data_IF_248717609308
#
_entry.id   IF_248717609308
#
_cell.length_a   1.000
_cell.length_b   1.000
_cell.length_c   1.000
_cell.angle_alpha   90.00
_cell.angle_beta   90.00
_cell.angle_gamma   90.00
#
_symmetry.space_group_name_H-M   'P 1'
#
loop_
_entity.id
_entity.type
_entity.pdbx_description
1 polymer ?
#
# COMPACT_ATOMS: atom_id res chain seq x y z
N UNK A 1 46.83 -47.39 -18.99
CA UNK A 1 45.49 -47.36 -17.97
C UNK A 1 45.65 -46.14 -17.41
N UNK A 2 45.04 -44.84 -18.34
CA UNK A 2 44.88 -43.87 -17.54
C UNK A 2 43.87 -43.39 -16.58
N UNK A 3 44.19 -43.34 -15.18
CA UNK A 3 43.19 -43.19 -14.15
C UNK A 3 42.90 -41.65 -14.80
N UNK A 4 41.65 -41.19 -15.37
CA UNK A 4 41.24 -39.98 -15.03
C UNK A 4 40.78 -39.44 -13.91
N UNK A 5 41.45 -38.28 -13.64
CA UNK A 5 40.81 -37.74 -12.42
C UNK A 5 39.72 -36.59 -12.76
N UNK A 6 38.31 -36.90 -12.39
CA UNK A 6 37.97 -35.92 -12.34
C UNK A 6 37.86 -35.37 -11.54
N UNK A 7 38.04 -34.09 -12.23
CA UNK A 7 38.10 -31.98 -11.06
C UNK A 7 36.72 -32.40 -10.28
N UNK A 8 36.61 -31.94 -9.19
CA UNK A 8 35.92 -31.89 -8.34
C UNK A 8 34.58 -30.92 -8.75
N UNK A 9 33.68 -31.15 -8.74
CA UNK A 9 32.06 -29.96 -9.60
C UNK A 9 32.54 -28.72 -8.93
N UNK A 10 32.47 -27.89 -9.04
CA UNK A 10 32.37 -26.73 -7.49
C UNK A 10 30.76 -26.59 -7.63
N UNK A 11 30.18 -27.00 -6.06
CA UNK A 11 29.04 -26.65 -6.19
C UNK A 11 27.94 -25.09 -6.73
N UNK A 12 26.95 -24.87 -7.63
CA UNK A 12 26.10 -24.17 -8.06
C UNK A 12 26.56 -23.32 -6.89
N UNK A 13 26.71 -21.74 -7.38
CA UNK A 13 26.37 -20.83 -5.88
C UNK A 13 24.70 -20.74 -5.56
N UNK A 14 25.05 -21.16 -4.26
CA UNK A 14 23.97 -20.89 -3.10
C UNK A 14 22.75 -20.11 -3.54
N UNK A 15 22.01 -20.19 -4.38
CA UNK A 15 20.93 -18.88 -4.00
C UNK A 15 20.93 -18.51 -3.00
N UNK A 16 20.66 -17.17 -3.07
CA UNK A 16 20.41 -16.37 -1.96
C UNK A 16 19.01 -16.06 -1.50
N UNK A 17 18.66 -16.71 -0.38
CA UNK A 17 17.10 -17.29 0.34
C UNK A 17 16.87 -15.61 1.33
N UNK A 18 15.81 -15.70 1.28
CA UNK A 18 15.05 -14.19 2.27
C UNK A 18 15.35 -14.30 3.80
N UNK A 19 15.92 -15.85 4.58
CA UNK A 19 16.50 -15.61 5.48
C UNK A 19 17.52 -15.26 5.75
N UNK A 20 18.94 -15.65 4.56
CA UNK A 20 19.77 -14.76 4.46
C UNK A 20 19.83 -13.21 4.64
N UNK A 21 18.63 -12.56 4.05
CA UNK A 21 18.58 -11.14 4.27
C UNK A 21 18.18 -11.00 6.01
N UNK A 22 17.13 -11.61 6.46
CA UNK A 22 16.67 -11.68 7.58
C UNK A 22 17.98 -11.33 8.60
N UNK A 23 19.49 -12.36 8.57
CA UNK A 23 20.13 -13.05 9.28
C UNK A 23 21.29 -11.44 9.25
N UNK A 24 20.82 -10.58 8.15
CA UNK A 24 22.11 -10.12 8.15
C UNK A 24 21.51 -8.31 8.69
N UNK A 25 20.04 -8.27 9.37
CA UNK A 25 19.29 -7.05 9.40
C UNK A 25 19.86 -7.25 11.38
N UNK A 26 19.88 -6.10 11.94
CA UNK A 26 20.65 -6.45 13.22
C UNK A 26 19.23 -6.50 14.11
N UNK A 27 19.73 -6.79 15.22
CA UNK A 27 18.41 -7.19 16.11
C UNK A 27 17.78 -5.45 17.05
N UNK A 28 18.64 -4.54 16.72
CA UNK A 28 18.12 -3.41 16.86
C UNK A 28 16.89 -2.56 16.03
N UNK A 29 17.52 -3.45 15.13
CA UNK A 29 16.22 -3.08 13.79
C UNK A 29 14.67 -3.34 14.18
N UNK A 30 14.68 -4.35 15.17
CA UNK A 30 12.99 -5.34 15.45
C UNK A 30 12.94 -4.58 17.01
N UNK A 31 13.55 -3.45 17.39
CA UNK A 31 13.50 -3.00 18.62
C UNK A 31 11.85 -2.10 18.59
N UNK A 32 11.25 -2.33 19.08
CA UNK A 32 9.67 -1.18 19.36
C UNK A 32 10.10 -0.42 20.43
N UNK A 33 9.25 0.86 20.22
CA UNK A 33 9.24 2.03 20.91
C UNK A 33 8.14 2.00 21.75
N UNK A 34 7.97 2.20 22.66
CA UNK A 34 5.99 3.05 23.28
C UNK A 34 6.34 4.17 22.93
N UNK A 35 7.27 4.79 23.66
CA UNK A 35 7.09 6.44 23.36
C UNK A 35 7.28 7.03 21.69
N UNK A 36 8.15 6.74 20.79
CA UNK A 36 7.72 6.68 19.08
C UNK A 36 6.54 6.36 19.02
N UNK A 37 5.75 4.78 19.00
CA UNK A 37 4.19 4.98 18.63
C UNK A 37 3.52 5.48 19.04
N UNK A 38 3.05 6.05 20.02
CA UNK A 38 2.69 7.14 21.25
C UNK A 38 2.76 7.96 20.96
N UNK A 39 3.85 9.06 20.17
CA UNK A 39 4.32 9.97 19.40
C UNK A 39 3.23 9.80 17.90
N UNK A 40 3.91 9.28 17.19
CA UNK A 40 3.15 9.14 16.04
C UNK A 40 1.44 8.77 15.98
N UNK A 41 1.08 7.87 16.84
CA UNK A 41 -0.29 7.94 17.20
C UNK A 41 -0.92 9.45 17.23
N UNK A 42 -0.78 9.88 18.34
CA UNK A 42 -1.14 10.96 18.67
C UNK A 42 -0.94 12.61 17.65
N UNK A 43 0.00 12.62 17.20
CA UNK A 43 0.56 13.32 16.35
C UNK A 43 -0.90 12.80 14.71
N UNK A 44 -1.16 11.89 14.01
CA UNK A 44 -1.55 11.21 13.12
C UNK A 44 -3.38 11.58 13.75
N UNK A 45 -3.54 11.77 15.21
CA UNK A 45 -4.43 11.72 15.69
C UNK A 45 -5.26 13.29 15.27
N UNK A 46 -3.82 14.02 15.68
CA UNK A 46 -4.05 15.83 15.60
C UNK A 46 -4.12 16.27 14.40
N UNK A 47 -3.23 15.32 13.39
CA UNK A 47 -3.53 15.90 11.88
C UNK A 47 -4.75 15.05 11.02
N UNK A 48 -5.42 14.17 11.69
CA UNK A 48 -6.55 13.95 11.25
C UNK A 48 -7.78 14.94 11.95
N UNK A 49 -7.49 15.35 13.09
CA UNK A 49 -8.51 16.10 13.63
C UNK A 49 -8.98 17.69 13.49
N UNK A 50 -7.74 17.87 13.46
CA UNK A 50 -8.02 19.47 13.33
C UNK A 50 -8.56 19.37 11.53
N UNK A 51 -7.94 19.24 10.77
CA UNK A 51 -8.54 19.31 9.24
C UNK A 51 -10.04 18.79 8.88
N UNK A 52 -10.19 17.67 9.66
CA UNK A 52 -11.76 17.35 9.98
C UNK A 52 -12.98 18.63 10.68
N UNK A 53 -11.97 18.66 12.16
CA UNK A 53 -13.02 19.86 12.69
C UNK A 53 -13.13 21.32 11.33
N UNK A 54 -11.82 21.85 10.77
CA UNK A 54 -11.93 22.52 9.62
C UNK A 54 -12.88 22.63 8.59
N UNK A 55 -13.36 21.10 8.48
CA UNK A 55 -14.27 20.90 7.02
C UNK A 55 -15.57 21.48 7.87
N UNK A 56 -15.86 20.97 9.26
CA UNK A 56 -17.26 21.06 9.58
C UNK A 56 -17.37 22.67 9.57
N UNK A 57 -16.46 23.52 10.21
CA UNK A 57 -16.59 24.76 10.23
C UNK A 57 -16.36 25.95 9.21
N UNK A 58 -15.75 25.50 7.52
CA UNK A 58 -15.31 25.94 6.97
C UNK A 58 -16.48 25.81 5.72
N UNK A 59 -16.41 27.04 5.28
CA UNK A 59 -17.67 26.98 3.72
C UNK A 59 -16.95 27.72 2.66
N UNK A 60 -15.55 28.70 2.84
CA UNK A 60 -15.09 29.25 2.12
C UNK A 60 -14.33 28.04 0.67
N UNK A 61 -14.75 27.96 -0.40
CA UNK A 61 -14.37 27.44 -1.27
C UNK A 61 -12.74 26.94 -1.29
N UNK A 62 -11.82 27.88 -1.81
CA UNK A 62 -10.63 27.59 -1.18
C UNK A 62 -9.90 26.66 0.19
N UNK A 63 -10.48 27.20 0.99
CA UNK A 63 -10.22 26.73 2.62
C UNK A 63 -10.49 25.60 2.10
N UNK A 64 -12.23 24.99 2.15
CA UNK A 64 -12.10 23.67 1.96
C UNK A 64 -11.50 22.56 0.77
N UNK A 65 -11.23 23.37 -0.13
CA UNK A 65 -10.07 22.43 -0.67
C UNK A 65 -9.09 22.06 -0.21
N UNK A 66 -7.88 22.95 0.45
CA UNK A 66 -6.82 23.13 1.36
C UNK A 66 -7.03 21.58 2.21
N UNK A 67 -8.08 22.23 2.92
CA UNK A 67 -8.53 21.11 4.17
C UNK A 67 -8.73 19.78 3.34
N UNK A 68 -9.67 19.83 2.38
CA UNK A 68 -9.68 18.62 1.74
C UNK A 68 -8.48 17.67 1.50
N UNK A 69 -7.09 18.15 1.25
CA UNK A 69 -6.19 17.93 1.05
C UNK A 69 -5.19 17.29 2.60
N UNK A 70 -5.02 17.81 3.18
CA UNK A 70 -4.45 17.95 4.59
C UNK A 70 -5.51 16.68 5.58
N UNK A 71 -7.01 16.19 4.87
CA UNK A 71 -7.51 14.98 5.36
C UNK A 71 -7.42 14.14 4.44
N UNK A 72 -7.02 14.23 3.10
CA UNK A 72 -6.57 13.04 2.65
C UNK A 72 -5.08 12.54 2.97
N UNK A 73 -4.32 13.74 3.00
CA UNK A 73 -2.99 13.35 3.66
C UNK A 73 -3.18 12.19 5.55
N UNK A 74 -4.27 12.99 6.06
CA UNK A 74 -4.10 12.94 7.61
C UNK A 74 -4.71 11.32 7.78
N UNK A 75 -5.73 10.90 6.69
CA UNK A 75 -6.50 9.92 6.76
C UNK A 75 -4.61 8.64 6.47
N UNK A 76 -4.51 9.25 5.10
CA UNK A 76 -3.64 8.24 4.85
C UNK A 76 -1.97 8.06 6.09
N UNK A 77 -1.78 8.77 6.66
CA UNK A 77 -1.08 8.89 7.71
C UNK A 77 -1.25 7.85 8.85
N UNK A 78 -2.59 7.73 8.99
CA UNK A 78 -3.36 7.09 10.40
C UNK A 78 -3.74 5.46 9.46
N UNK A 79 -3.91 5.71 8.19
CA UNK A 79 -3.73 3.96 7.63
C UNK A 79 -1.96 3.60 7.54
N UNK A 80 -1.28 4.01 7.42
CA UNK A 80 -0.28 3.85 7.22
C UNK A 80 0.54 2.86 8.99
N UNK A 81 0.04 3.59 9.65
CA UNK A 81 0.39 3.41 11.36
C UNK A 81 -0.67 2.39 11.71
N UNK A 82 -1.39 2.54 11.10
CA UNK A 82 -2.62 1.29 10.65
C UNK A 82 -2.06 -0.33 10.56
N UNK A 83 -1.47 0.20 9.28
CA UNK A 83 -0.76 -0.75 8.74
C UNK A 83 0.29 -1.63 8.88
N UNK A 84 1.19 -0.81 9.77
CA UNK A 84 2.66 -1.58 10.71
C UNK A 84 1.93 -1.71 11.71
N UNK A 85 0.70 -1.29 12.62
CA UNK A 85 0.18 -2.39 13.39
C UNK A 85 -0.65 -3.32 13.52
N UNK A 86 -1.12 -3.66 12.05
CA UNK A 86 -2.05 -4.88 11.55
C UNK A 86 -0.57 -5.84 11.21
N UNK A 87 0.39 -5.50 10.71
CA UNK A 87 2.03 -6.35 10.72
C UNK A 87 2.75 -6.52 12.36
N UNK A 88 2.00 -6.14 13.46
CA UNK A 88 2.28 -6.26 14.51
C UNK A 88 3.87 -5.37 14.54
N UNK A 89 4.32 -4.63 14.20
CA UNK A 89 5.25 -4.27 14.33
C UNK A 89 5.92 -2.77 15.17
N UNK A 90 4.33 -2.49 15.65
CA UNK A 90 4.61 -1.33 16.01
C UNK A 90 4.45 -1.18 17.40
N UNK A 91 3.90 -2.19 18.77
CA UNK A 91 3.77 -2.65 19.54
C UNK A 91 4.11 -3.61 20.23
N UNK A 92 4.46 -4.27 20.93
CA UNK A 92 4.90 -5.41 22.06
C UNK A 92 3.32 -6.86 22.09
N UNK A 93 2.60 -6.16 22.55
CA UNK A 93 1.04 -6.35 22.55
C UNK A 93 0.82 -6.44 20.85
N UNK A 94 0.05 -8.28 20.49
CA UNK A 94 -0.81 -8.51 19.12
C UNK A 94 -2.07 -7.93 19.77
N UNK A 95 -2.52 -7.87 20.59
CA UNK A 95 -4.14 -6.89 20.75
C UNK A 95 -4.24 -5.84 20.84
N UNK A 96 -2.87 -5.15 21.19
CA UNK A 96 -3.04 -3.61 21.10
C UNK A 96 -2.81 -3.45 19.61
N UNK A 97 -1.82 -3.85 19.12
CA UNK A 97 -1.60 -3.51 17.40
C UNK A 97 -2.68 -3.90 16.85
N UNK A 98 -3.68 -5.15 16.77
CA UNK A 98 -4.96 -5.04 16.56
C UNK A 98 -6.42 -3.86 16.69
N UNK A 99 -6.34 -3.34 18.06
CA UNK A 99 -6.90 -2.36 17.83
C UNK A 99 -6.86 -1.37 17.62
N UNK A 100 -5.08 -1.23 17.35
CA UNK A 100 -4.87 0.53 16.72
C UNK A 100 -5.13 0.24 15.43
N UNK A 101 -4.77 -1.12 14.59
CA UNK A 101 -4.72 -1.16 13.41
C UNK A 101 -6.71 -0.93 13.19
N UNK A 102 -7.20 -1.58 13.78
CA UNK A 102 -9.02 -1.19 13.23
C UNK A 102 -9.28 0.58 13.43
N UNK A 103 -8.97 1.12 14.75
CA UNK A 103 -9.07 2.75 14.74
C UNK A 103 -8.09 3.25 13.71
N UNK A 104 -7.34 3.27 13.80
CA UNK A 104 -6.14 3.69 12.58
C UNK A 104 -6.78 3.90 10.93
N UNK A 105 -7.14 2.41 10.84
CA UNK A 105 -7.78 2.07 9.85
C UNK A 105 -9.25 2.73 9.34
N UNK A 106 -10.36 2.74 10.58
CA UNK A 106 -11.31 3.20 10.98
C UNK A 106 -11.58 4.33 9.51
N UNK A 107 -10.76 6.05 9.59
CA UNK A 107 -11.09 6.58 8.89
C UNK A 107 -11.15 6.55 6.99
N UNK A 108 -10.21 5.23 6.62
CA UNK A 108 -10.05 4.95 5.29
C UNK A 108 -11.15 3.49 5.05
N UNK A 109 -12.16 3.42 5.90
CA UNK A 109 -12.87 2.50 5.93
C UNK A 109 -12.33 0.95 5.53
N UNK A 110 -11.43 0.79 5.96
CA UNK A 110 -10.09 -0.25 6.03
C UNK A 110 -11.12 -1.64 6.85
N UNK A 111 -11.47 -2.44 6.78
CA UNK A 111 -11.28 -3.62 7.22
C UNK A 111 -10.13 -4.58 7.91
N UNK A 112 -10.03 -4.21 8.82
CA UNK A 112 -8.52 -4.64 9.35
C UNK A 112 -8.55 -6.55 9.44
N UNK A 113 -9.36 -7.19 9.34
CA UNK A 113 -9.15 -8.87 9.35
C UNK A 113 -9.24 -9.35 7.72
N UNK A 114 -9.57 -8.59 7.18
CA UNK A 114 -9.60 -8.63 5.66
C UNK A 114 -8.41 -8.10 5.00
N UNK A 115 -7.95 -6.92 6.12
CA UNK A 115 -6.66 -6.30 5.13
C UNK A 115 -5.31 -7.41 5.74
N UNK A 116 -5.42 -8.27 6.89
CA UNK A 116 -4.55 -8.88 7.15
C UNK A 116 -4.42 -9.87 6.24
N UNK A 117 -5.50 -10.76 6.06
CA UNK A 117 -5.45 -11.68 4.94
C UNK A 117 -5.17 -11.44 3.20
N UNK A 118 -5.62 -10.10 2.52
CA UNK A 118 -5.19 -9.60 1.59
C UNK A 118 -3.80 -9.27 1.51
N UNK A 119 -3.45 -8.38 2.32
CA UNK A 119 -2.04 -7.53 2.23
C UNK A 119 -1.10 -8.33 3.51
N UNK A 120 -1.27 -8.83 4.11
CA UNK A 120 -0.15 -9.28 5.34
C UNK A 120 0.08 -10.69 4.95
N UNK A 121 -0.52 -11.45 4.35
CA UNK A 121 -0.74 -12.54 3.68
C UNK A 121 -0.46 -13.14 1.97
N UNK A 122 -1.19 -12.22 1.29
CA UNK A 122 -1.55 -12.63 -0.11
C UNK A 122 -0.41 -12.03 -0.03
N UNK A 123 -0.36 -10.58 0.01
CA UNK A 123 0.68 -9.73 -1.14
C UNK A 123 2.47 -9.74 -0.22
N UNK A 124 2.18 -9.83 0.89
CA UNK A 124 3.48 -10.05 1.47
C UNK A 124 4.04 -11.53 0.86
N UNK A 125 3.21 -12.43 1.04
CA UNK A 125 3.29 -13.40 0.72
C UNK A 125 3.84 -14.13 -0.37
N UNK A 126 3.53 -12.93 -2.00
CA UNK A 126 3.60 -13.79 -3.19
C UNK A 126 3.94 -12.44 -4.13
N UNK A 127 4.48 -11.44 -3.24
CA UNK A 127 4.70 -9.56 -3.63
C UNK A 127 5.07 -10.30 -5.46
N UNK A 128 4.42 -9.45 -6.31
CA UNK A 128 4.63 -9.41 -7.84
C UNK A 128 4.30 -11.23 -8.42
N UNK A 129 3.82 -12.32 -7.76
CA UNK A 129 4.15 -13.40 -8.38
C UNK A 129 2.79 -13.38 -9.02
N UNK A 130 3.12 -13.49 -10.61
CA UNK A 130 1.99 -13.95 -11.69
C UNK A 130 0.28 -14.75 -11.06
N UNK A 131 -0.47 -14.15 -11.12
CA UNK A 131 -1.63 -14.98 -10.50
C UNK A 131 -1.90 -15.14 -9.19
N UNK A 132 -0.96 -14.77 -8.14
CA UNK A 132 -1.69 -14.23 -6.83
C UNK A 132 -1.61 -13.38 -6.04
N UNK A 133 -0.57 -11.84 -6.68
CA UNK A 133 -0.48 -10.86 -6.13
C UNK A 133 -1.48 -9.85 -6.53
N UNK A 134 -2.12 -9.74 -6.02
CA UNK A 134 -3.40 -8.63 -6.60
C UNK A 134 -2.80 -6.85 -7.06
N UNK A 135 -2.19 -6.24 -6.32
CA UNK A 135 -1.33 -5.30 -6.24
C UNK A 135 -0.87 -4.48 -7.48
N UNK A 136 -1.33 -3.95 -7.82
CA UNK A 136 -1.10 -3.67 -9.31
C UNK A 136 -0.55 -4.70 -10.67
N UNK A 137 -1.35 -5.92 -10.17
CA UNK A 137 -1.51 -6.59 -11.13
C UNK A 137 -1.41 -6.58 -12.82
N UNK A 138 -0.21 -6.34 -13.70
CA UNK A 138 -0.69 -6.44 -14.74
C UNK A 138 -1.36 -7.65 -15.38
N UNK A 139 -1.87 -7.01 -17.18
CA UNK A 139 -2.41 -8.00 -17.96
C UNK A 139 -1.22 -8.42 -18.80
N UNK A 140 -1.15 -9.59 -19.53
CA UNK A 140 -0.70 -9.74 -20.82
C UNK A 140 -1.68 -8.89 -21.77
N UNK A 141 -0.55 -8.99 -23.05
CA UNK A 141 -1.15 -8.77 -23.76
C UNK A 141 -2.04 -8.79 -24.17
N UNK A 142 -2.44 -10.53 -24.39
CA UNK A 142 -3.93 -11.18 -24.82
C UNK A 142 -4.28 -10.72 -23.38
N UNK A 143 -4.39 -11.06 -22.56
CA UNK A 143 -5.43 -10.21 -21.82
C UNK A 143 -5.69 -9.54 -21.91
N UNK A 144 -5.34 -8.12 -22.03
CA UNK A 144 -5.60 -6.72 -22.12
C UNK A 144 -6.63 -7.09 -23.99
N UNK A 145 -6.26 -7.56 -24.92
CA UNK A 145 -7.03 -7.68 -26.14
C UNK A 145 -8.23 -8.12 -25.91
N UNK A 146 -8.48 -9.55 -25.35
CA UNK A 146 -9.61 -10.06 -24.84
C UNK A 146 -11.12 -9.34 -24.04
N UNK A 147 -10.46 -8.07 -23.50
CA UNK A 147 -11.00 -6.95 -22.48
C UNK A 147 -11.99 -6.60 -23.54
N UNK A 148 -13.57 -6.34 -23.34
CA UNK A 148 -14.36 -5.74 -23.35
C UNK A 148 -13.65 -4.05 -23.49
N UNK A 149 -14.75 -2.97 -24.56
CA UNK A 149 -14.10 -1.80 -24.99
C UNK A 149 -14.18 -0.97 -23.61
N UNK A 150 -15.44 -1.53 -22.83
CA UNK A 150 -15.31 -0.58 -21.59
C UNK A 150 -14.72 -1.19 -20.99
N UNK A 151 -14.14 -2.20 -20.72
CA UNK A 151 -13.05 -2.86 -19.62
C UNK A 151 -11.43 -2.41 -19.91
N UNK A 152 -11.33 -2.27 -21.05
CA UNK A 152 -10.48 -1.70 -21.64
C UNK A 152 -10.13 0.30 -21.59
N UNK A 153 -11.32 0.64 -21.32
CA UNK A 153 -11.11 1.78 -21.23
C UNK A 153 -11.07 2.25 -19.62
N UNK A 154 -11.64 1.25 -18.82
CA UNK A 154 -11.33 1.14 -17.81
C UNK A 154 -10.12 0.91 -17.34
N UNK A 155 -9.43 0.39 -18.09
CA UNK A 155 -7.72 0.19 -17.33
C UNK A 155 -7.04 0.82 -17.71
N UNK A 156 -7.49 1.40 -19.06
CA UNK A 156 -6.43 2.78 -19.46
C UNK A 156 -6.63 3.93 -18.31
N UNK A 157 -7.68 4.45 -17.77
CA UNK A 157 -7.85 4.88 -16.95
C UNK A 157 -7.46 4.98 -15.29
N UNK A 158 -7.63 3.56 -14.62
CA UNK A 158 -7.13 2.79 -13.87
C UNK A 158 -5.57 3.07 -13.47
N UNK A 159 -4.78 3.28 -14.64
CA UNK A 159 -3.66 2.76 -15.20
C UNK A 159 -2.39 4.21 -15.69
N UNK A 160 -3.59 5.26 -15.86
CA UNK A 160 -2.92 6.60 -15.99
C UNK A 160 -2.21 7.29 -15.00
N UNK A 161 -1.83 8.20 -15.29
CA UNK A 161 -0.72 9.12 -14.01
C UNK A 161 -1.38 9.58 -12.91
N UNK A 162 -3.20 9.55 -13.44
CA UNK A 162 -4.31 10.41 -12.46
C UNK A 162 -5.59 9.44 -11.52
N UNK A 163 -5.07 8.36 -12.01
CA UNK A 163 -5.83 6.72 -12.15
C UNK A 163 -5.63 5.55 -11.08
N UNK A 164 -4.69 5.79 -10.22
CA UNK A 164 -4.42 5.16 -9.16
C UNK A 164 -5.12 5.25 -7.68
N UNK A 165 -5.94 6.21 -7.78
CA UNK A 165 -7.42 6.07 -6.54
C UNK A 165 -8.32 5.11 -7.53
N UNK A 166 -8.88 5.10 -8.31
CA UNK A 166 -9.47 4.35 -9.04
C UNK A 166 -9.56 3.25 -8.87
N UNK A 167 -7.87 2.82 -9.01
CA UNK A 167 -7.13 1.20 -9.06
C UNK A 167 -7.66 0.83 -7.70
N UNK A 168 -7.17 1.80 -6.89
CA UNK A 168 -6.96 1.28 -5.73
C UNK A 168 -8.30 1.39 -5.29
N UNK A 169 -9.29 1.96 -5.36
CA UNK A 169 -10.67 1.58 -4.86
C UNK A 169 -11.36 0.60 -5.50
N UNK A 170 -11.30 0.31 -6.42
CA UNK A 170 -11.91 -0.75 -7.08
C UNK A 170 -11.59 -2.23 -6.60
N UNK A 171 -10.44 -2.47 -6.98
CA UNK A 171 -9.23 -3.37 -6.99
C UNK A 171 -9.10 -3.86 -5.38
N UNK A 172 -8.68 -3.01 -4.59
CA UNK A 172 -8.09 -3.15 -3.20
C UNK A 172 -8.95 -3.08 -2.56
N UNK A 173 -9.75 -2.33 -2.51
CA UNK A 173 -10.84 -1.64 -1.21
C UNK A 173 -12.41 -2.40 -1.80
N UNK A 174 -12.94 -2.44 -2.92
CA UNK A 174 -13.64 -2.75 -3.24
C UNK A 174 -14.10 -4.66 -3.29
N UNK A 175 -12.99 -5.21 -4.47
CA UNK A 175 -13.26 -6.17 -4.91
C UNK A 175 -12.32 -7.43 -3.48
N UNK A 176 -11.37 -6.73 -2.86
CA UNK A 176 -10.34 -7.99 -2.23
C UNK A 176 -10.84 -7.72 -0.83
N UNK A 177 -11.53 -6.61 -0.56
CA UNK A 177 -11.51 -6.30 0.98
C UNK A 177 -13.22 -5.93 1.27
N UNK A 178 -13.96 -5.37 0.99
CA UNK A 178 -15.53 -4.97 1.15
C UNK A 178 -16.34 -6.47 0.54
N UNK A 179 -15.92 -7.18 -0.97
CA UNK A 179 -16.90 -7.87 -1.76
C UNK A 179 -15.65 -9.19 -1.07
N UNK A 180 -14.80 -9.20 -1.35
CA UNK A 180 -14.30 -10.44 -0.22
C UNK A 180 -14.85 -11.16 0.36
N UNK A 181 -15.19 -12.47 0.51
CA UNK A 181 -15.82 -13.70 1.84
C UNK A 181 -14.56 -14.53 1.82
N UNK A 182 -13.92 -14.72 3.09
CA UNK A 182 -13.08 -15.29 3.45
C UNK A 182 -13.75 -16.99 4.01
N UNK A 183 -13.37 -17.92 3.74
CA UNK A 183 -13.59 -19.35 4.13
C UNK A 183 -13.32 -19.72 5.41
N UNK A 184 -14.23 -20.90 5.50
CA UNK A 184 -13.88 -21.05 7.48
C UNK A 184 -14.25 -20.24 8.71
N UNK A 185 -13.03 -20.47 9.14
CA UNK A 185 -12.78 -19.57 10.94
C UNK A 185 -12.69 -18.00 10.77
N UNK A 186 -12.28 -17.69 9.66
CA UNK A 186 -11.69 -16.25 8.85
C UNK A 186 -12.98 -15.56 8.42
N UNK A 187 -13.88 -16.44 8.31
CA UNK A 187 -15.12 -15.76 7.72
C UNK A 187 -15.95 -14.55 8.58
N UNK A 188 -16.19 -15.18 9.99
CA UNK A 188 -16.96 -14.66 10.75
C UNK A 188 -16.08 -13.67 12.15
N UNK A 189 -14.59 -13.36 11.43
CA UNK A 189 -13.91 -12.78 11.93
C UNK A 189 -13.70 -11.48 10.91
N UNK A 190 -14.21 -11.36 9.79
CA UNK A 190 -14.21 -10.87 8.45
C UNK A 190 -16.02 -9.43 9.06
N UNK A 191 -16.69 -10.82 8.85
CA UNK A 191 -18.05 -10.43 8.99
C UNK A 191 -18.17 -9.63 10.42
N UNK A 192 -17.70 -10.05 11.26
CA UNK A 192 -17.75 -8.84 12.56
C UNK A 192 -17.32 -7.95 12.53
N UNK A 193 -16.00 -7.41 11.74
CA UNK A 193 -15.28 -6.36 12.04
C UNK A 193 -15.72 -5.66 10.76
N UNK A 194 -16.43 -5.82 9.51
CA UNK A 194 -17.22 -5.26 8.52
C UNK A 194 -18.75 -4.77 9.35
N UNK A 195 -19.12 -5.17 10.11
CA UNK A 195 -20.14 -4.84 10.93
C UNK A 195 -19.46 -3.93 11.56
N UNK A 196 -18.61 -3.99 12.53
CA UNK A 196 -18.34 -2.82 13.53
C UNK A 196 -17.97 -1.43 12.53
N UNK A 197 -17.19 -1.82 11.61
CA UNK A 197 -16.67 -0.72 10.98
C UNK A 197 -17.38 -0.05 10.23
N UNK A 198 -18.69 -0.75 9.37
CA UNK A 198 -20.22 -0.18 8.38
C UNK A 198 -20.99 0.71 9.95
N UNK A 199 -21.27 -0.66 10.87
CA UNK A 199 -21.65 0.62 11.99
C UNK A 199 -21.10 1.98 12.21
N UNK A 200 -19.78 1.86 12.20
CA UNK A 200 -19.03 3.57 13.07
C UNK A 200 -19.19 4.08 11.53
N UNK A 201 -19.47 4.03 10.41
CA UNK A 201 -19.60 4.69 9.57
C UNK A 201 -20.64 5.01 9.30
N UNK A 202 -21.60 4.66 9.87
CA UNK A 202 -23.34 5.06 9.53
C UNK A 202 -23.30 6.23 11.11
N UNK A 203 -22.76 6.20 11.84
CA UNK A 203 -22.99 7.09 12.83
C UNK A 203 -22.06 7.83 12.45
N UNK A 204 -20.74 8.09 11.62
CA UNK A 204 -20.19 9.29 11.32
C UNK A 204 -20.93 9.56 10.40
N UNK A 205 -21.73 9.02 9.17
CA UNK A 205 -22.74 9.67 8.47
C UNK A 205 -23.66 10.27 9.17
N UNK A 206 -24.38 9.69 9.88
CA UNK A 206 -25.85 10.29 10.92
C UNK A 206 -25.08 11.62 11.64
N UNK A 207 -24.11 11.40 12.38
CA UNK A 207 -23.49 12.86 12.71
C UNK A 207 -23.55 13.83 11.32
N UNK A 208 -22.59 14.08 10.65
CA UNK A 208 -22.48 14.95 9.48
C UNK A 208 -23.75 15.43 9.22
N UNK A 209 -24.68 14.49 8.68
CA UNK A 209 -25.82 14.78 8.86
C UNK A 209 -26.75 16.07 9.51
N UNK A 210 -26.87 15.29 10.91
CA UNK A 210 -27.52 16.25 11.47
C UNK A 210 -26.84 17.73 12.00
N UNK A 211 -25.51 17.47 11.87
CA UNK A 211 -24.89 18.53 12.27
C UNK A 211 -25.03 19.85 10.49
N UNK A 212 -24.90 19.30 9.78
CA UNK A 212 -25.31 19.68 8.62
C UNK A 212 -26.79 20.58 8.28
N UNK A 213 -27.44 19.81 8.87
CA UNK A 213 -29.44 20.08 9.37
C UNK A 213 -29.53 21.08 10.37
N UNK A 214 -28.84 20.98 11.29
CA UNK A 214 -28.36 22.08 12.28
C UNK A 214 -27.84 23.57 11.97
N UNK A 215 -26.68 23.18 11.04
CA UNK A 215 -25.67 24.57 10.80
C UNK A 215 -26.64 25.27 9.06
N UNK A 216 -27.11 24.62 8.50
CA UNK A 216 -27.77 25.10 6.84
C UNK A 216 -28.54 24.67 6.72
N UNK A 217 -29.82 23.74 6.65
CA UNK A 217 -31.06 23.15 6.39
C UNK A 217 -30.59 21.87 5.77
N UNK A 218 -31.88 21.34 4.77
CA UNK A 218 -31.20 19.84 4.33
C UNK A 218 -30.21 19.75 3.00
N UNK A 219 -30.13 21.17 2.47
CA UNK A 219 -28.60 21.28 1.42
C UNK A 219 -27.49 21.03 2.05
N UNK A 220 -27.12 21.44 2.95
CA UNK A 220 -25.70 21.66 4.15
C UNK A 220 -26.05 20.03 5.16
N UNK A 221 -27.29 19.42 5.10
CA UNK A 221 -27.44 18.27 5.42
C UNK A 221 -26.83 17.11 4.54
N UNK A 222 -27.27 17.22 3.46
CA UNK A 222 -26.53 16.53 1.90
C UNK A 222 -24.81 16.86 1.77
N UNK A 223 -24.60 17.72 2.26
CA UNK A 223 -23.30 18.66 1.66
C UNK A 223 -22.48 18.01 2.69
N UNK A 224 -22.83 18.04 4.04
CA UNK A 224 -21.82 17.74 5.17
C UNK A 224 -20.97 16.52 4.85
N UNK A 225 -21.85 15.68 4.87
CA UNK A 225 -21.20 14.29 4.75
C UNK A 225 -19.97 13.99 3.62
N UNK A 226 -20.38 14.68 2.50
CA UNK A 226 -19.70 14.52 1.53
C UNK A 226 -18.41 15.38 1.67
N UNK A 227 -18.44 17.04 2.47
CA UNK A 227 -17.33 17.44 2.34
C UNK A 227 -16.56 16.98 3.66
N UNK A 228 -16.96 16.05 4.27
CA UNK A 228 -16.21 15.68 5.67
C UNK A 228 -15.89 14.13 5.77
N UNK A 229 -16.50 13.36 4.52
CA UNK A 229 -16.33 12.00 4.76
C UNK A 229 -15.70 11.35 3.07
N UNK A 230 -16.38 11.64 2.58
CA UNK A 230 -16.75 11.35 0.78
C UNK A 230 -15.09 11.93 0.18
N UNK A 231 -14.94 13.19 0.28
CA UNK A 231 -14.10 13.76 -0.63
C UNK A 231 -12.69 13.62 0.34
N UNK A 232 -12.31 13.68 1.59
CA UNK A 232 -10.77 13.36 2.22
C UNK A 232 -10.87 11.76 2.01
N UNK A 233 -11.74 10.91 1.70
CA UNK A 233 -11.52 9.37 1.74
C UNK A 233 -11.22 8.95 -0.18
N UNK A 234 -11.53 9.48 -1.06
CA UNK A 234 -11.37 9.59 -2.54
C UNK A 234 -9.95 10.41 -2.16
N UNK A 235 -9.68 11.35 -1.92
CA UNK A 235 -8.31 11.12 -2.00
C UNK A 235 -7.01 10.68 -1.36
N UNK A 236 -7.69 10.57 -0.03
CA UNK A 236 -7.20 8.65 0.36
C UNK A 236 -6.66 7.86 -0.32
N UNK A 237 -7.88 7.64 -0.92
CA UNK A 237 -7.79 6.26 -2.06
C UNK A 237 -6.72 6.58 -3.30
N UNK A 238 -6.60 7.91 -4.06
CA UNK A 238 -5.40 8.99 -4.82
C UNK A 238 -4.39 8.72 -4.20
N UNK A 239 -4.11 9.01 -2.88
CA UNK A 239 -2.53 9.36 -2.48
C UNK A 239 -1.90 7.60 -1.88
N UNK A 240 -2.69 7.00 -1.52
CA UNK A 240 -2.46 5.37 -0.70
C UNK A 240 -2.40 4.31 -2.22
N UNK A 241 -3.35 4.85 -3.86
CA UNK A 241 -2.90 3.74 -4.39
C UNK A 241 -1.84 4.51 -5.51
N UNK A 242 -1.21 5.68 -5.19
CA UNK A 242 0.03 6.33 -6.35
C UNK A 242 0.73 5.93 -4.95
N UNK A 243 0.97 5.80 -3.60
CA UNK A 243 2.20 5.37 -2.46
C UNK A 243 2.49 3.92 -3.34
N UNK A 244 1.21 2.80 -3.16
CA UNK A 244 1.28 1.79 -3.48
C UNK A 244 2.24 1.47 -5.33
N UNK A 245 1.46 2.17 -6.02
CA UNK A 245 1.92 2.18 -7.40
C UNK A 245 3.15 2.72 -7.74
N UNK A 246 3.55 3.72 -6.58
CA UNK A 246 5.02 3.78 -6.90
C UNK A 246 6.78 2.91 -6.30
N UNK A 247 5.59 2.40 -5.11
CA UNK A 247 6.46 0.44 -4.37
C UNK A 247 6.48 -0.42 -5.95
N UNK A 248 5.87 -0.60 -6.61
CA UNK A 248 5.21 -1.88 -7.15
C UNK A 248 5.37 -1.89 -8.36
N UNK A 249 5.39 -0.78 -9.31
CA UNK A 249 5.28 0.28 -11.04
C UNK A 249 6.71 0.95 -11.02
N UNK A 250 7.73 0.21 -11.86
CA UNK A 250 8.58 0.74 -12.39
C UNK A 250 9.13 0.13 -13.95
N UNK A 251 9.94 0.26 -14.55
CA UNK A 251 10.50 -0.34 -15.84
C UNK A 251 11.77 -1.65 -15.37
N UNK A 252 12.08 -1.12 -14.38
CA UNK A 252 13.16 -1.89 -13.42
C UNK A 252 12.59 -3.02 -12.58
N UNK A 253 11.02 -2.76 -11.83
CA UNK A 253 10.47 -3.81 -11.08
C UNK A 253 10.33 -4.66 -12.37
N UNK A 254 10.44 -6.15 -11.59
CA UNK A 254 10.21 -7.35 -12.43
C UNK A 254 8.93 -8.07 -11.94
N UNK A 255 7.71 -8.76 -12.34
CA UNK A 255 7.04 -9.77 -12.18
C UNK A 255 7.36 -10.71 -12.63
N UNK A 256 7.14 -11.54 -11.71
CA UNK A 256 7.42 -13.32 -11.78
C UNK A 256 6.20 -14.55 -12.22
N UNK A 257 6.94 -15.30 -13.33
CA UNK A 257 6.49 -16.52 -13.49
C UNK A 257 6.22 -17.06 -12.12
N UNK A 258 4.88 -18.12 -11.59
CA UNK A 258 4.76 -18.84 -10.75
C UNK A 258 5.92 -19.91 -10.84
N UNK A 259 6.83 -20.34 -11.72
CA UNK A 259 8.13 -21.08 -11.92
C UNK A 259 9.62 -20.30 -11.16
N UNK A 260 9.62 -19.09 -11.58
CA UNK A 260 10.50 -18.42 -11.70
C UNK A 260 10.73 -17.57 -10.05
N UNK A 261 9.53 -17.59 -9.45
CA UNK A 261 8.96 -16.30 -8.22
C UNK A 261 10.07 -17.39 -6.99
N UNK A 262 10.80 -16.44 -6.48
CA UNK A 262 11.01 -17.02 -5.43
C UNK A 262 10.46 -15.79 -4.37
N UNK A 263 10.66 -16.36 -2.83
CA UNK A 263 10.51 -15.18 -1.77
C UNK A 263 11.51 -14.23 -1.92
N UNK A 264 12.78 -14.57 -2.11
CA UNK A 264 13.52 -13.59 -2.13
C UNK A 264 13.75 -12.35 -3.34
N UNK A 265 13.37 -13.02 -4.49
CA UNK A 265 12.64 -12.14 -5.80
C UNK A 265 11.76 -11.42 -5.57
N UNK A 266 10.42 -11.70 -5.16
CA UNK A 266 9.40 -11.10 -4.66
C UNK A 266 9.83 -10.26 -3.82
N UNK A 267 10.39 -10.03 -2.49
CA UNK A 267 10.45 -8.96 -1.47
C UNK A 267 12.01 -8.27 -1.70
N UNK A 268 12.79 -8.43 -2.35
CA UNK A 268 13.92 -7.55 -2.54
C UNK A 268 14.07 -6.61 -3.83
N UNK A 269 13.80 -7.49 -5.06
CA UNK A 269 13.45 -7.16 -6.73
C UNK A 269 12.37 -6.36 -6.96
N UNK A 270 11.21 -6.55 -6.17
CA UNK A 270 9.71 -6.04 -6.78
C UNK A 270 8.96 -5.14 -5.89
N UNK A 271 9.91 -4.30 -5.24
CA UNK A 271 9.79 -2.98 -4.20
C UNK A 271 10.81 -2.32 -4.59
N UNK A 272 11.04 -1.15 -3.90
CA UNK A 272 12.18 0.35 -3.83
C UNK A 272 12.25 0.83 -2.51
N UNK A 273 13.25 1.16 -2.33
CA UNK A 273 13.40 2.41 -1.54
C UNK A 273 13.54 3.96 -2.09
N UNK A 274 12.45 4.40 -1.37
CA UNK A 274 12.35 5.83 -2.87
C UNK A 274 12.61 7.01 -1.53
N UNK A 275 13.87 7.79 -1.66
CA UNK A 275 13.84 9.19 -0.36
C UNK A 275 12.87 10.09 -1.14
N UNK A 276 11.86 10.24 -0.30
CA UNK A 276 11.02 11.41 0.22
C UNK A 276 11.22 12.88 1.25
N UNK A 277 11.10 14.04 0.83
CA UNK A 277 11.39 15.08 1.87
C UNK A 277 10.69 14.51 3.19
N UNK A 278 11.94 14.96 4.13
CA UNK A 278 11.74 14.33 5.36
C UNK A 278 10.33 14.74 6.08
N UNK A 279 9.92 16.34 6.00
CA UNK A 279 8.76 16.44 6.78
C UNK A 279 7.68 15.60 6.33
N UNK A 280 7.64 15.10 4.99
CA UNK A 280 6.35 14.26 4.47
C UNK A 280 6.09 13.27 4.99
N UNK A 281 7.77 12.80 5.14
CA UNK A 281 7.54 11.63 5.31
C UNK A 281 7.16 11.56 6.98
N UNK A 282 7.48 12.78 7.71
CA UNK A 282 7.63 12.37 9.03
C UNK A 282 5.98 12.26 9.86
N UNK A 283 5.71 13.57 9.11
CA UNK A 283 4.79 13.75 9.03
C UNK A 283 2.82 12.71 8.90
N UNK A 284 3.43 12.21 7.64
CA UNK A 284 2.05 11.55 7.19
C UNK A 284 2.64 10.14 6.74
N UNK A 285 4.09 9.55 6.12
CA UNK A 285 3.94 8.73 5.64
C UNK A 285 4.51 7.77 6.32
N UNK A 286 5.67 7.77 7.87
CA UNK A 286 5.79 6.82 8.41
C UNK A 286 6.85 6.21 7.87
N UNK A 287 7.92 6.64 7.02
CA UNK A 287 9.20 5.60 6.58
C UNK A 287 8.43 4.66 5.61
N UNK A 288 7.30 4.66 4.77
CA UNK A 288 6.50 3.61 4.05
C UNK A 288 7.24 3.56 2.73
N UNK A 289 8.06 4.53 2.88
CA UNK A 289 8.41 4.70 0.97
C UNK A 289 9.87 4.22 1.02
N UNK A 290 10.31 3.70 2.42
CA UNK A 290 11.22 2.51 2.74
C UNK A 290 10.90 1.16 2.68
N UNK A 291 10.72 0.67 1.59
CA UNK A 291 9.68 -0.54 1.09
C UNK A 291 10.16 -1.60 1.28
N UNK A 292 11.38 -1.67 0.64
CA UNK A 292 12.19 -3.29 0.81
C UNK A 292 12.39 -3.96 1.88
N UNK A 293 13.26 -3.10 3.25
CA UNK A 293 12.70 -3.60 4.44
C UNK A 293 11.94 -4.32 5.07
N UNK A 294 10.77 -3.33 4.93
CA UNK A 294 9.40 -3.62 5.12
C UNK A 294 8.60 -5.48 4.58
N UNK A 295 8.82 -5.32 2.95
CA UNK A 295 9.07 -6.43 2.29
C UNK A 295 9.47 -7.88 3.06
N UNK A 296 10.83 -7.34 3.42
CA UNK A 296 12.02 -8.17 3.61
C UNK A 296 11.20 -8.80 5.20
N UNK A 297 10.89 -8.08 6.05
CA UNK A 297 10.53 -8.58 7.38
C UNK A 297 9.54 -7.58 7.86
N UNK A 298 7.99 -7.43 7.74
CA UNK A 298 7.29 -6.43 8.30
C UNK A 298 7.30 -6.06 9.56
N UNK A 299 7.80 -7.04 10.26
CA UNK A 299 7.73 -6.70 12.05
C UNK A 299 8.75 -5.68 12.28
N UNK A 300 9.42 -5.05 11.36
CA UNK A 300 10.50 -4.21 11.93
C UNK A 300 9.26 -3.09 11.88
N UNK A 301 9.50 -1.70 12.90
CA UNK A 301 8.39 -0.82 13.31
C UNK A 301 9.04 0.15 11.99
N UNK A 302 8.02 0.89 11.63
CA UNK A 302 8.13 2.41 10.98
C UNK A 302 9.81 3.07 10.99
N UNK A 303 9.83 3.57 12.23
CA UNK A 303 11.11 4.08 12.48
C UNK A 303 12.96 3.58 12.32
N UNK A 304 12.72 1.83 12.51
CA UNK A 304 14.14 1.37 12.21
C UNK A 304 14.15 1.38 10.65
N UNK A 305 12.97 1.16 9.81
CA UNK A 305 12.49 0.66 8.21
C UNK A 305 14.31 1.86 7.49
N UNK A 306 14.30 2.79 8.07
CA UNK A 306 15.36 2.93 7.06
C UNK A 306 17.05 2.51 7.53
N UNK A 307 17.09 2.17 8.81
CA UNK A 307 18.33 1.46 9.50
C UNK A 307 18.25 0.10 8.59
N UNK A 308 17.42 -0.70 8.58
CA UNK A 308 17.34 -2.15 8.03
C UNK A 308 17.62 -1.48 6.67
N UNK A 309 17.13 -0.66 6.22
CA UNK A 309 17.59 -1.09 4.37
C UNK A 309 19.06 -0.37 4.17
N UNK A 310 19.59 0.18 5.07
CA UNK A 310 21.47 0.77 4.86
C UNK A 310 22.04 -0.53 5.16
N UNK A 311 21.48 -1.72 6.05
CA UNK A 311 21.98 -3.04 6.42
C UNK A 311 21.88 -4.12 4.95
N UNK A 312 20.42 -4.14 4.80
CA UNK A 312 20.32 -4.77 3.73
C UNK A 312 21.29 -3.70 2.32
N UNK A 313 21.00 -2.68 2.03
CA UNK A 313 22.06 -2.39 0.69
C UNK A 313 23.21 -2.52 0.71
N UNK A 314 24.20 -2.75 2.44
CA UNK A 314 25.76 -2.59 2.34
C UNK A 314 25.80 -4.31 1.97
N UNK A 315 24.72 -5.41 2.38
CA UNK A 315 24.95 -6.62 1.84
C UNK A 315 24.58 -6.83 0.43
N UNK A 316 23.80 -6.46 -0.12
CA UNK A 316 23.21 -6.69 -1.38
C UNK A 316 23.14 -5.34 -2.26
N UNK A 317 24.24 -4.78 -2.37
CA UNK A 317 24.12 -3.48 -2.97
C UNK A 317 23.67 -3.76 -4.71
N UNK A 318 23.45 -4.28 -5.23
CA UNK A 318 22.93 -4.23 -6.66
C UNK A 318 21.28 -5.12 -6.89
N UNK A 319 21.17 -5.60 -5.80
CA UNK A 319 20.00 -5.77 -5.76
C UNK A 319 18.59 -5.02 -5.36
N UNK A 320 19.26 -4.13 -4.08
CA UNK A 320 18.12 -3.22 -3.56
C UNK A 320 18.37 -1.83 -4.62
N UNK A 321 16.88 -1.37 -5.20
CA UNK A 321 16.61 -0.42 -5.60
C UNK A 321 16.35 1.27 -4.93
N UNK A 322 17.53 1.70 -4.76
CA UNK A 322 17.39 3.35 -4.37
C UNK A 322 16.60 4.02 -5.25
N UNK A 323 15.95 4.46 -5.54
CA UNK A 323 15.47 5.81 -6.08
C UNK A 323 15.51 7.48 -5.55
N UNK A 324 15.33 8.36 -5.75
CA UNK A 324 14.49 9.70 -5.77
C UNK A 324 12.93 9.65 -6.15
N UNK A 325 12.47 10.25 -5.61
CA UNK A 325 10.96 10.18 -6.34
C UNK A 325 11.03 11.58 -7.23
N UNK A 326 10.81 11.46 -8.64
CA UNK A 326 10.85 12.19 -9.45
C UNK A 326 9.32 11.96 -10.52
N UNK A 327 8.80 13.20 -10.29
CA UNK A 327 7.50 13.04 -11.23
C UNK A 327 7.93 12.70 -12.54
N UNK A 328 8.99 13.16 -13.07
CA UNK A 328 9.20 12.41 -14.63
C UNK A 328 9.30 11.29 -14.57
N UNK A 329 9.92 10.08 -13.77
CA UNK A 329 9.91 9.61 -13.63
C UNK A 329 8.67 8.57 -13.28
N UNK A 330 8.14 8.64 -12.35
CA UNK A 330 6.38 8.40 -12.43
C UNK A 330 5.73 8.72 -13.87
N UNK A 331 5.81 9.88 -14.42
CA UNK A 331 5.43 9.90 -15.59
C UNK A 331 5.22 8.96 -16.97
N UNK A 332 6.69 8.95 -16.61
CA UNK A 332 7.65 8.23 -17.43
C UNK A 332 6.77 6.60 -17.56
N UNK A 333 6.65 6.01 -16.03
CA UNK A 333 6.07 4.79 -15.49
C UNK A 333 4.88 5.00 -16.21
N UNK A 334 4.07 5.77 -15.71
CA UNK A 334 2.82 5.36 -15.98
C UNK A 334 2.50 5.45 -17.88
N UNK A 335 3.40 5.60 -18.53
CA UNK A 335 3.53 5.97 -20.06
C UNK A 335 3.58 4.48 -20.61
N UNK A 336 4.57 4.08 -20.01
CA UNK A 336 5.46 2.32 -20.33
C UNK A 336 5.04 1.44 -19.71
N UNK A 337 4.87 1.42 -18.62
CA UNK A 337 4.52 0.07 -17.41
C UNK A 337 2.88 -0.11 -17.58
N UNK A 338 2.30 -0.43 -18.23
CA UNK A 338 0.78 -1.08 -18.90
C UNK A 338 0.23 -2.10 -18.55
N UNK A 339 0.91 -3.27 -19.51
CA UNK A 339 1.10 -4.52 -20.00
C UNK A 339 2.47 -5.41 -19.29
N UNK A 340 2.27 -6.08 -19.12
CA UNK A 340 3.56 -7.46 -18.86
C UNK A 340 3.96 -8.13 -19.62
N UNK A 341 5.18 -8.60 -20.32
CA UNK A 341 5.69 -9.85 -20.97
C UNK A 341 5.88 -10.57 -20.04
N UNK A 342 5.73 -11.82 -19.74
CA UNK A 342 6.18 -12.54 -18.23
C UNK A 342 7.47 -13.09 -19.17
N UNK A 343 7.45 -13.24 -20.63
CA UNK A 343 8.41 -14.56 -21.31
C UNK A 343 9.88 -13.45 -21.21
N UNK A 344 9.66 -12.16 -21.58
CA UNK A 344 10.27 -11.22 -21.88
C UNK A 344 11.06 -10.61 -20.26
N UNK A 345 10.24 -10.85 -19.58
CA UNK A 345 10.37 -10.02 -18.10
C UNK A 345 10.49 -8.73 -18.24
N UNK A 346 9.52 -8.10 -19.43
CA UNK A 346 9.32 -6.93 -19.40
C UNK A 346 7.89 -6.33 -19.12
N UNK A 347 7.91 -4.73 -18.90
CA UNK A 347 7.02 -3.95 -19.37
C UNK A 347 6.97 -3.24 -20.81
N UNK A 348 5.58 -2.97 -21.12
CA UNK A 348 4.88 -3.05 -22.14
C UNK A 348 4.17 -1.61 -22.35
N UNK A 349 4.11 -0.86 -23.04
CA UNK A 349 2.89 0.12 -23.29
C UNK A 349 2.17 -0.54 -23.95
N UNK A 350 0.61 -0.20 -24.03
CA UNK A 350 -0.55 -0.08 -24.74
C UNK A 350 0.14 -0.35 -26.32
N UNK A 351 -1.23 -1.57 -26.91
CA UNK A 351 -0.60 -1.91 -28.47
C UNK A 351 -1.36 -0.44 -29.11
N UNK A 352 -0.31 0.09 -30.01
CA UNK A 352 -0.94 1.26 -30.95
C UNK A 352 -2.03 0.31 -32.19
N UNK A 353 -3.35 1.10 -31.64
CA UNK A 353 -4.26 0.43 -32.83
C UNK A 353 -3.78 1.10 -33.87
N UNK A 354 -3.27 -0.46 -34.82
CA UNK A 354 -3.16 0.01 -36.31
C UNK A 354 -5.01 0.19 -36.65
N UNK A 355 -4.89 1.13 -37.23
CA UNK A 355 -5.79 1.55 -38.03
C UNK A 355 -5.97 1.13 -39.53
#
# INVERSE_FOLDING_TARGET
>A
MGVGIESPTMPAPRENSLNDVRAIIPAVCYERSRLRATRALIQATVLYAVPTVALVMTNTWWAVGIWWLLAGLAVSGLFVLGHDASHNALLDSRKANRIIAQLCMGPSVHCESAWDLGHNRIHHGYTTRQGFDFVWHPLTVADYEALSGMQKLRHRLEWSCIGSGAYFLREVWWLKMWRFNAPGKRHDEIVRDKITLGSALLVAIAATVVIGALTGGIAAAIWMPIKVLVVPFLLFTQIIGWTVYVHHVAPDIRWWTRKEWTQFNGQMESTTVLHTPRIINYLWFHNIFVHVPHHVDARIPFHKLPQAAAAIAEAFPDTVRYSKYSLKAYLQATKTCKLYDFEAATWLPYPTSTR
#
